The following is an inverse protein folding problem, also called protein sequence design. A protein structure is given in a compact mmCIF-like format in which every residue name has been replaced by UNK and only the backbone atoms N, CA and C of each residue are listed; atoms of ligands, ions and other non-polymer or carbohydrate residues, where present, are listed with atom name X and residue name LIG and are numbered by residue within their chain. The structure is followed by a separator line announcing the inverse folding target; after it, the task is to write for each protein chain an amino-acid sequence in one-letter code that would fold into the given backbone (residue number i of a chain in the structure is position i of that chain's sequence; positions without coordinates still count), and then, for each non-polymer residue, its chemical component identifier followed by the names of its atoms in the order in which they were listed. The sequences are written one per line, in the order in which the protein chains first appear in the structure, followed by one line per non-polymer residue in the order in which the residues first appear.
data_IF_879248829604
#
_entry.id   IF_879248829604
#
_cell.length_a   1.000
_cell.length_b   1.000
_cell.length_c   1.000
_cell.angle_alpha   90.00
_cell.angle_beta   90.00
_cell.angle_gamma   90.00
#
_symmetry.space_group_name_H-M   'P 1'
#
loop_
_entity.id
_entity.type
_entity.pdbx_description
1 polymer ?
#
# COMPACT_ATOMS: atom_id res chain seq x y z
N UNK A 1 -12.39 5.17 11.67
CA UNK A 1 -11.33 4.32 11.09
C UNK A 1 -11.00 5.06 9.93
N UNK A 2 -10.42 4.68 9.85
CA UNK A 2 -9.79 5.03 8.40
C UNK A 2 -10.20 5.08 6.89
N UNK A 3 -10.21 3.17 7.00
CA UNK A 3 -11.47 2.81 5.91
C UNK A 3 -12.99 2.78 5.60
N UNK A 4 -13.35 3.80 6.48
CA UNK A 4 -14.77 4.00 6.59
C UNK A 4 -14.73 5.34 5.79
N UNK A 5 -13.60 6.01 6.31
CA UNK A 5 -13.57 7.26 5.57
C UNK A 5 -13.10 7.35 3.95
N UNK A 6 -12.43 6.56 4.11
CA UNK A 6 -11.60 6.34 3.01
C UNK A 6 -12.83 5.97 1.55
N UNK A 7 -13.65 4.84 2.05
CA UNK A 7 -14.77 4.44 1.26
C UNK A 7 -15.42 5.34 0.79
N UNK A 8 -15.94 6.10 2.32
CA UNK A 8 -17.30 7.16 1.64
C UNK A 8 -16.48 8.56 0.59
N UNK A 9 -15.44 8.35 1.32
CA UNK A 9 -14.85 9.84 0.39
C UNK A 9 -13.92 9.55 -1.25
N UNK A 10 -13.83 8.23 -1.53
CA UNK A 10 -13.80 7.58 -3.22
C UNK A 10 -15.60 7.60 -3.52
N UNK A 11 -16.44 7.22 -2.53
CA UNK A 11 -18.04 7.19 -3.25
C UNK A 11 -18.10 8.46 -3.73
N UNK A 12 -17.58 9.38 -3.18
CA UNK A 12 -18.16 10.74 -3.33
C UNK A 12 -18.04 11.53 -4.54
N UNK A 13 -16.14 10.85 -4.46
CA UNK A 13 -15.50 10.93 -6.29
C UNK A 13 -15.55 10.65 -7.06
N UNK A 14 -16.14 9.43 -7.22
CA UNK A 14 -17.00 8.29 -8.04
C UNK A 14 -18.07 9.14 -8.69
N UNK A 15 -18.92 9.52 -7.79
CA UNK A 15 -20.43 10.28 -7.75
C UNK A 15 -20.12 11.05 -8.54
N UNK A 16 -19.35 12.49 -8.27
CA UNK A 16 -19.15 13.24 -8.80
C UNK A 16 -18.43 13.22 -9.94
N UNK A 17 -17.48 12.55 -10.35
CA UNK A 17 -16.59 12.14 -11.79
C UNK A 17 -17.16 12.00 -13.09
N UNK A 18 -18.76 11.17 -12.13
CA UNK A 18 -19.91 10.84 -13.03
C UNK A 18 -20.25 11.82 -13.61
N UNK A 19 -20.64 13.30 -13.38
CA UNK A 19 -21.39 14.01 -13.44
C UNK A 19 -20.30 14.93 -14.12
N UNK A 20 -18.72 15.32 -13.52
CA UNK A 20 -18.57 16.46 -13.80
C UNK A 20 -16.92 15.94 -14.74
N UNK A 21 -16.87 15.05 -14.78
CA UNK A 21 -15.59 14.20 -16.15
C UNK A 21 -14.87 13.69 -14.64
N UNK A 22 -14.50 14.31 -14.02
CA UNK A 22 -12.82 14.26 -12.51
C UNK A 22 -13.42 14.64 -11.35
N UNK A 23 -13.25 14.19 -10.42
CA UNK A 23 -13.06 14.62 -9.07
C UNK A 23 -12.13 14.32 -8.32
N UNK A 24 -11.93 15.01 -7.25
CA UNK A 24 -10.59 15.03 -5.83
C UNK A 24 -11.48 15.22 -4.78
N UNK A 25 -11.13 14.44 -3.83
CA UNK A 25 -11.67 14.05 -2.76
C UNK A 25 -10.22 13.93 -1.26
N UNK A 26 -10.07 14.83 -0.41
CA UNK A 26 -9.06 14.74 0.15
C UNK A 26 -9.76 14.51 1.84
N UNK A 27 -9.23 13.82 2.62
CA UNK A 27 -9.18 13.74 3.71
C UNK A 27 -8.44 13.55 4.72
N UNK A 28 -8.08 14.75 5.70
CA UNK A 28 -7.41 15.52 7.21
C UNK A 28 -8.15 14.44 8.25
N UNK A 29 -6.92 14.32 9.32
CA UNK A 29 -6.91 13.41 10.63
C UNK A 29 -7.65 12.42 10.95
N UNK A 30 -7.22 11.66 9.79
CA UNK A 30 -7.94 10.51 9.60
C UNK A 30 -6.58 9.49 10.68
N UNK A 31 -7.00 8.18 10.21
CA UNK A 31 -6.27 7.08 10.50
C UNK A 31 -5.77 5.77 9.45
N UNK A 32 -4.89 5.26 9.85
CA UNK A 32 -4.49 3.98 8.65
C UNK A 32 -6.05 3.39 7.40
N UNK A 33 -6.18 3.43 6.40
CA UNK A 33 -6.49 3.05 6.29
C UNK A 33 -7.10 1.80 5.09
N UNK A 34 -5.75 0.78 5.31
CA UNK A 34 -5.51 -0.35 4.85
C UNK A 34 -4.88 -0.33 3.55
N UNK A 35 -5.24 -0.68 2.26
CA UNK A 35 -4.56 -1.00 1.08
C UNK A 35 -5.27 0.45 -0.03
N UNK A 36 -3.99 0.93 -0.25
CA UNK A 36 -4.19 1.97 -0.98
C UNK A 36 -4.88 1.66 -2.57
N UNK A 37 -5.20 0.16 -3.26
CA UNK A 37 -5.55 0.20 -4.41
C UNK A 37 -7.32 -0.29 -3.96
N UNK A 38 -7.32 -0.75 -3.00
CA UNK A 38 -8.77 -0.94 -2.41
C UNK A 38 -9.98 -0.12 -3.23
N UNK A 39 -9.53 1.45 -2.83
CA UNK A 39 -10.35 2.15 -3.02
C UNK A 39 -10.09 2.76 -4.66
N UNK A 40 -8.92 2.76 -5.41
CA UNK A 40 -8.67 2.87 -6.51
C UNK A 40 -9.66 1.79 -7.40
N UNK A 41 -9.68 0.56 -6.89
CA UNK A 41 -10.57 -0.49 -7.42
C UNK A 41 -12.09 -0.02 -7.52
N UNK A 42 -12.21 0.65 -6.31
CA UNK A 42 -13.61 1.26 -6.28
C UNK A 42 -13.81 1.96 -7.35
N UNK A 43 -13.30 3.08 -8.13
CA UNK A 43 -13.82 3.50 -8.95
C UNK A 43 -13.65 2.71 -10.68
N UNK A 44 -12.64 1.86 -10.74
CA UNK A 44 -12.37 1.01 -12.13
C UNK A 44 -13.74 0.03 -12.03
N UNK A 45 -14.75 -0.37 -10.67
CA UNK A 45 -15.70 -1.28 -11.11
C UNK A 45 -16.58 -0.67 -11.51
N UNK A 46 -16.65 0.93 -11.44
CA UNK A 46 -17.89 1.38 -11.98
C UNK A 46 -17.58 2.21 -13.33
N UNK A 47 -16.08 1.43 -14.31
CA UNK A 47 -16.08 2.18 -15.45
C UNK A 47 -14.44 3.08 -15.34
N UNK A 48 -14.62 3.65 -14.63
CA UNK A 48 -13.61 5.40 -14.28
C UNK A 48 -12.30 4.90 -14.03
N UNK A 49 -11.02 5.12 -14.17
CA UNK A 49 -9.97 5.68 -13.62
C UNK A 49 -9.84 6.00 -12.25
N UNK A 50 -9.73 4.80 -11.13
CA UNK A 50 -9.33 5.32 -9.59
C UNK A 50 -8.04 5.52 -9.46
N UNK A 51 -7.82 6.80 -8.46
CA UNK A 51 -6.60 6.86 -7.98
C UNK A 51 -6.57 7.02 -6.37
N UNK A 52 -5.81 6.69 -5.34
CA UNK A 52 -5.80 6.60 -4.02
C UNK A 52 -4.48 6.60 -3.53
N UNK A 53 -4.13 7.71 -2.64
CA UNK A 53 -3.12 8.07 -2.23
C UNK A 53 -3.09 8.44 -0.65
N UNK A 54 -2.16 8.21 0.23
CA UNK A 54 -2.34 8.44 1.68
C UNK A 54 -0.50 9.28 2.00
N UNK A 55 -0.39 9.95 2.58
CA UNK A 55 0.62 9.79 3.47
C UNK A 55 0.63 8.94 4.87
N UNK A 56 1.77 8.60 5.43
CA UNK A 56 1.78 7.80 6.40
C UNK A 56 3.17 8.16 7.98
N UNK A 57 2.88 7.81 8.56
CA UNK A 57 4.12 7.69 9.36
C UNK A 57 5.45 8.05 9.14
N UNK A 58 6.74 9.00 9.52
CA UNK A 58 7.58 9.53 8.43
C UNK A 58 8.72 8.28 8.67
N UNK A 59 9.25 7.27 7.68
CA UNK A 59 9.69 6.25 7.66
C UNK A 59 10.66 6.34 6.74
N UNK A 60 10.66 7.07 5.59
CA UNK A 60 11.81 7.23 4.27
C UNK A 60 12.57 8.84 4.76
N UNK A 61 13.70 8.26 4.36
CA UNK A 61 14.48 9.32 4.54
C UNK A 61 14.65 9.95 2.92
N UNK A 62 14.59 11.33 2.95
CA UNK A 62 15.00 11.92 1.56
C UNK A 62 16.41 11.87 0.98
N UNK A 63 16.24 12.13 -0.34
CA UNK A 63 17.83 11.63 -0.80
C UNK A 63 18.69 12.63 -0.17
N UNK A 64 19.87 12.42 0.12
CA UNK A 64 20.98 13.15 0.46
C UNK A 64 20.59 13.66 2.30
N UNK A 65 19.50 12.97 2.63
CA UNK A 65 19.07 12.95 3.91
C UNK A 65 19.82 11.72 4.82
N UNK A 66 19.45 12.38 6.45
CA UNK A 66 19.81 10.85 6.98
C UNK A 66 18.85 10.68 8.30
N UNK A 67 17.69 11.58 7.89
CA UNK A 67 16.23 11.65 8.60
C UNK A 67 15.06 11.44 7.81
N UNK A 68 14.18 10.22 8.52
CA UNK A 68 13.14 10.15 8.00
C UNK A 68 12.25 11.21 7.56
N UNK A 69 11.45 11.84 7.09
CA UNK A 69 10.69 12.77 7.05
C UNK A 69 9.34 12.63 6.01
N UNK A 70 9.21 11.72 5.45
CA UNK A 70 8.11 11.32 4.89
C UNK A 70 7.71 9.58 4.88
N UNK A 71 6.33 9.51 4.80
CA UNK A 71 5.99 7.99 4.91
C UNK A 71 6.13 7.13 4.28
N UNK A 72 5.82 6.18 3.94
CA UNK A 72 6.03 4.71 2.56
C UNK A 72 5.07 5.72 1.47
N UNK A 73 3.91 6.32 1.93
CA UNK A 73 3.35 7.20 0.19
C UNK A 73 3.19 6.23 -0.23
N UNK A 74 2.02 5.64 -0.29
CA UNK A 74 1.71 4.84 -1.46
C UNK A 74 0.83 5.62 -2.42
N UNK A 75 0.85 5.07 -3.86
CA UNK A 75 0.33 5.72 -5.29
C UNK A 75 -0.74 4.36 -5.36
N UNK A 76 -1.68 4.36 -5.32
CA UNK A 76 -2.79 2.89 -6.56
C UNK A 76 -3.43 4.08 -7.77
N UNK A 77 -3.64 2.97 -8.48
CA UNK A 77 -3.75 3.44 -9.62
C UNK A 77 -5.17 2.35 -10.39
N UNK A 78 -6.45 1.94 -10.46
CA UNK A 78 -6.49 1.22 -11.86
C UNK A 78 -7.58 1.88 -12.52
N UNK A 79 -7.45 0.64 -13.55
CA UNK A 79 -8.14 1.72 -15.08
C UNK A 79 -8.63 0.11 -15.38
N UNK A 80 -10.15 -0.20 -16.23
CA UNK A 80 -10.50 -1.28 -17.01
C UNK A 80 -9.71 -1.08 -18.09
N UNK A 81 -9.69 -2.61 -18.30
CA UNK A 81 -8.69 -3.31 -19.54
C UNK A 81 -9.20 -4.54 -19.35
N UNK A 82 -8.82 -5.44 -20.30
CA UNK A 82 -9.03 -6.80 -20.75
C UNK A 82 -7.48 -7.49 -20.85
N UNK A 83 -7.57 -9.05 -20.74
CA UNK A 83 -8.43 -9.89 -19.56
C UNK A 83 -8.53 -9.18 -18.55
N UNK A 84 -7.61 -8.79 -17.81
CA UNK A 84 -7.43 -7.50 -16.60
C UNK A 84 -6.90 -6.50 -16.53
N UNK A 85 -8.31 -5.73 -15.50
CA UNK A 85 -8.06 -4.25 -15.02
C UNK A 85 -6.35 -4.01 -14.66
N UNK A 86 -6.19 -2.89 -15.48
CA UNK A 86 -5.03 -2.16 -14.83
C UNK A 86 -4.87 -1.83 -13.53
N UNK A 87 -3.68 -2.61 -12.72
CA UNK A 87 -4.12 -2.08 -11.17
C UNK A 87 -2.74 -2.09 -10.64
N UNK A 88 -2.01 -1.06 -10.33
CA UNK A 88 -1.31 -0.78 -9.70
C UNK A 88 -1.09 -0.24 -8.02
N UNK A 89 -0.51 -0.75 -7.10
CA UNK A 89 -0.30 -0.24 -5.96
C UNK A 89 0.81 -0.44 -4.99
N UNK A 90 1.20 0.59 -4.72
CA UNK A 90 3.10 0.34 -4.61
C UNK A 90 3.34 1.73 -3.35
N UNK A 91 4.09 1.69 -2.57
CA UNK A 91 4.95 2.35 -1.68
C UNK A 91 5.58 3.01 -3.00
N UNK A 92 6.23 4.23 -1.98
CA UNK A 92 7.31 5.21 -2.91
C UNK A 92 8.61 4.91 -2.08
N UNK A 93 8.62 4.01 -1.06
CA UNK A 93 9.82 3.42 -1.07
C UNK A 93 10.69 2.31 -1.44
N UNK A 94 11.45 1.55 -1.34
CA UNK A 94 12.22 0.45 -1.95
C UNK A 94 11.49 -0.51 -1.49
N UNK A 95 11.16 -0.93 -0.08
CA UNK A 95 10.34 -2.08 0.39
C UNK A 95 9.27 -1.14 1.33
N UNK A 96 8.86 -1.58 2.31
CA UNK A 96 7.44 -1.11 3.39
C UNK A 96 8.18 -1.64 4.64
N UNK A 97 7.70 -0.89 5.91
CA UNK A 97 8.32 -1.00 7.05
C UNK A 97 8.20 -2.52 7.28
N UNK A 98 7.09 -3.12 7.47
CA UNK A 98 6.71 -4.48 7.55
C UNK A 98 7.73 -5.37 6.97
N UNK A 99 8.06 -5.54 6.17
CA UNK A 99 9.56 -6.20 5.06
C UNK A 99 10.42 -6.08 6.17
N UNK A 100 10.74 -5.02 6.56
CA UNK A 100 11.77 -4.71 7.42
C UNK A 100 11.57 -5.63 8.65
N UNK A 101 10.62 -5.60 9.54
CA UNK A 101 9.71 -6.14 10.27
C UNK A 101 9.82 -7.47 10.68
N UNK A 102 9.51 -8.63 9.24
CA UNK A 102 9.60 -9.76 8.86
C UNK A 102 11.22 -10.20 8.61
N UNK A 103 12.16 -9.43 8.34
CA UNK A 103 13.57 -9.88 8.57
C UNK A 103 14.09 -10.04 9.84
N UNK A 104 13.92 -8.46 10.47
CA UNK A 104 14.20 -8.59 11.63
C UNK A 104 13.79 -9.56 12.56
N UNK A 105 12.66 -10.11 12.20
CA UNK A 105 11.67 -11.67 13.14
C UNK A 105 12.76 -13.00 12.83
N UNK A 106 12.56 -12.91 11.59
CA UNK A 106 13.94 -13.92 11.05
C UNK A 106 15.34 -13.71 11.34
N UNK A 107 15.72 -12.87 11.78
CA UNK A 107 16.83 -12.52 11.93
C UNK A 107 17.78 -12.24 10.70
N UNK A 108 17.67 -11.88 9.63
CA UNK A 108 18.24 -11.52 8.43
C UNK A 108 18.58 -10.80 8.10
N UNK A 109 19.96 -10.64 7.88
CA UNK A 109 20.18 -9.26 7.76
C UNK A 109 19.85 -8.34 6.40
N UNK A 110 19.34 -7.33 6.18
CA UNK A 110 18.02 -6.12 5.07
C UNK A 110 19.40 -6.79 3.90
N UNK A 111 18.95 -6.91 2.68
CA UNK A 111 19.49 -6.36 1.58
C UNK A 111 20.36 -4.65 1.57
N UNK A 112 21.26 -4.75 0.88
CA UNK A 112 21.91 -3.55 0.64
C UNK A 112 20.97 -2.78 -0.42
N UNK A 113 20.88 -1.10 0.28
CA UNK A 113 19.65 -0.36 -0.32
C UNK A 113 18.64 -0.29 0.06
N UNK A 114 18.51 -0.76 0.85
CA UNK A 114 17.15 -0.73 1.72
C UNK A 114 16.43 0.21 3.08
N UNK A 115 17.85 0.39 3.54
CA UNK A 115 17.58 1.46 4.51
C UNK A 115 19.27 2.01 5.17
N UNK A 116 18.91 3.05 5.79
CA UNK A 116 19.91 4.05 6.20
C UNK A 116 20.22 3.72 7.56
N UNK A 117 20.81 3.91 8.20
CA UNK A 117 21.15 4.17 9.78
C UNK A 117 21.36 5.47 10.04
N UNK A 118 21.71 6.08 11.37
CA UNK A 118 21.05 7.46 12.10
C UNK A 118 22.75 8.53 11.19
N UNK A 119 23.44 7.82 11.21
CA UNK A 119 24.24 8.52 10.32
C UNK A 119 23.96 8.89 8.77
N UNK A 120 22.99 8.01 8.45
CA UNK A 120 22.83 7.90 6.61
C UNK A 120 23.53 7.49 5.66
N UNK A 121 24.13 5.85 6.24
CA UNK A 121 24.91 5.23 5.87
C UNK A 121 23.88 3.83 5.82
N UNK A 122 24.27 3.24 4.24
CA UNK A 122 23.50 1.83 4.58
C UNK A 122 23.31 1.15 5.58
N UNK A 123 22.64 0.38 5.94
CA UNK A 123 22.68 -0.79 7.25
C UNK A 123 21.82 -1.81 6.47
N UNK A 124 22.15 -3.21 7.09
CA UNK A 124 22.01 -4.45 7.14
C UNK A 124 21.01 -4.99 8.05
N UNK A 125 20.82 -4.32 9.48
CA UNK A 125 20.50 -4.29 10.65
C UNK A 125 18.97 -4.07 10.97
N UNK A 126 18.14 -4.54 11.07
CA UNK A 126 17.04 -4.39 10.80
C UNK A 126 16.35 -3.36 12.35
N UNK A 127 17.09 -4.63 12.86
CA UNK A 127 16.61 -3.98 14.12
C UNK A 127 16.78 -2.75 14.94
N UNK A 128 18.11 -2.19 14.43
CA UNK A 128 18.52 -0.95 14.60
C UNK A 128 18.28 0.30 14.29
N UNK A 129 17.63 -0.07 12.36
CA UNK A 129 16.80 0.58 11.54
C UNK A 129 15.41 1.15 12.62
N UNK A 130 14.59 -0.01 12.47
CA UNK A 130 13.22 0.03 13.33
C UNK A 130 13.34 0.72 14.54
N UNK A 131 14.09 0.40 14.95
CA UNK A 131 14.28 1.13 16.26
C UNK A 131 14.33 3.14 16.59
N UNK A 132 15.20 3.08 15.10
CA UNK A 132 15.67 4.43 14.58
C UNK A 132 14.52 5.05 14.75
N UNK A 133 13.63 4.54 13.57
CA UNK A 133 12.38 5.35 13.17
C UNK A 133 11.31 5.43 14.47
N UNK A 134 11.26 4.49 15.04
CA UNK A 134 10.35 4.69 15.87
C UNK A 134 11.04 5.85 17.40
N UNK A 135 12.11 5.94 17.27
CA UNK A 135 12.66 6.51 18.16
C UNK A 135 13.22 7.71 17.64
N UNK A 136 12.70 7.96 16.26
CA UNK A 136 12.94 9.51 15.61
C UNK A 136 14.27 9.83 15.47
N UNK A 137 15.27 8.83 15.97
CA UNK A 137 16.65 9.46 15.96
C UNK A 137 17.55 9.28 15.09
N UNK A 138 17.11 9.46 13.60
CA UNK A 138 18.14 9.26 12.05
C UNK A 138 17.55 8.43 11.72
N UNK A 139 18.30 8.10 10.56
CA UNK A 139 17.88 6.75 9.32
C UNK A 139 16.82 6.78 9.21
N UNK A 140 16.68 5.37 8.35
CA UNK A 140 15.23 4.77 7.79
C UNK A 140 15.26 4.30 6.42
N UNK A 141 13.78 4.34 5.87
CA UNK A 141 13.68 2.98 4.77
C UNK A 141 14.30 4.55 3.42
N UNK A 142 14.77 4.17 2.29
CA UNK A 142 15.42 4.92 1.27
C UNK A 142 14.11 5.00 -0.05
N UNK A 143 13.87 5.78 -0.35
CA UNK A 143 13.12 6.16 -1.47
C UNK A 143 13.13 5.05 -2.46
N UNK A 144 12.39 4.66 -3.61
CA UNK A 144 12.36 3.88 -4.85
C UNK A 144 13.59 4.43 -5.59
N UNK A 145 14.50 3.69 -6.09
CA UNK A 145 15.86 3.65 -6.46
C UNK A 145 16.77 3.81 -5.59
N UNK A 146 16.59 3.42 -4.15
CA UNK A 146 17.54 3.14 -3.21
C UNK A 146 18.41 4.03 -3.14
N UNK A 147 19.69 4.04 -2.33
CA UNK A 147 20.17 4.79 -1.60
C UNK A 147 20.82 6.22 -2.19
N UNK A 148 21.45 6.05 -3.77
CA UNK A 148 21.63 6.92 -4.21
C UNK A 148 21.23 7.90 -5.22
N UNK A 149 21.32 8.84 -6.02
CA UNK A 149 20.79 9.96 -6.71
C UNK A 149 21.00 8.99 -8.31
N UNK A 150 22.32 8.39 -8.35
CA UNK A 150 22.68 7.72 -9.55
C UNK A 150 21.72 6.82 -9.18
N UNK A 151 20.80 6.00 -8.33
CA UNK A 151 20.20 4.79 -8.55
C UNK A 151 18.75 5.44 -8.56
N UNK A 152 18.47 6.75 -8.51
CA UNK A 152 17.28 7.40 -9.06
C UNK A 152 16.38 7.21 -7.92
N UNK A 153 17.19 7.69 -6.56
CA UNK A 153 16.09 7.75 -5.33
C UNK A 153 15.64 8.97 -5.31
N UNK A 154 16.00 10.45 -5.83
CA UNK A 154 15.80 11.57 -6.04
C UNK A 154 13.90 11.24 -6.61
N UNK A 155 13.96 10.18 -7.45
CA UNK A 155 12.61 9.79 -8.38
C UNK A 155 11.34 8.96 -7.44
N UNK A 156 11.79 8.47 -5.89
CA UNK A 156 11.11 7.77 -5.40
C UNK A 156 11.04 9.03 -4.13
N UNK A 157 11.56 9.34 -4.16
CA UNK A 157 11.88 10.94 -3.26
C UNK A 157 10.31 11.64 -3.48
N UNK A 158 10.83 12.32 -5.00
CA UNK A 158 9.48 12.74 -5.60
C UNK A 158 8.50 12.17 -5.56
N UNK A 159 8.14 11.18 -5.74
CA UNK A 159 7.30 10.79 -5.88
C UNK A 159 6.41 10.46 -4.12
N UNK A 160 6.91 10.90 -3.07
CA UNK A 160 6.64 10.84 -2.28
C UNK A 160 6.13 11.70 -1.64
N UNK A 161 6.53 13.12 -2.17
CA UNK A 161 6.22 14.16 -2.35
C UNK A 161 4.79 14.74 -2.62
N UNK A 162 4.63 13.91 -4.18
CA UNK A 162 3.59 13.92 -4.63
C UNK A 162 2.45 13.79 -4.10
N UNK A 163 2.44 12.24 -3.01
CA UNK A 163 1.77 11.94 -2.43
C UNK A 163 1.30 12.81 -0.89
N UNK A 164 2.18 13.51 -0.69
CA UNK A 164 1.99 14.30 0.44
C UNK A 164 1.07 16.01 -0.44
N UNK A 165 1.63 16.15 -1.48
CA UNK A 165 0.95 17.69 -1.79
C UNK A 165 -1.14 17.01 -2.30
N UNK A 166 -1.43 15.66 -2.55
CA UNK A 166 -2.29 15.36 -3.30
C UNK A 166 -3.08 15.11 -1.64
N UNK A 167 -2.65 14.43 -1.08
CA UNK A 167 -3.20 14.36 0.96
C UNK A 167 -2.72 15.26 1.97
N UNK A 168 -2.12 15.77 2.52
CA UNK A 168 -1.66 16.56 3.64
C UNK A 168 -2.04 17.91 3.56
N UNK A 169 -0.88 18.36 2.00
CA UNK A 169 -1.14 19.52 1.58
C UNK A 169 -2.80 20.13 1.52
N UNK A 170 -3.18 19.64 0.31
CA UNK A 170 -4.27 19.68 -0.01
C UNK A 170 -5.57 19.86 0.78
N UNK A 171 -5.22 18.75 1.75
CA UNK A 171 -6.05 18.97 2.55
C UNK A 171 -6.26 19.71 4.01
N UNK A 172 -4.83 20.72 3.90
CA UNK A 172 -4.47 21.39 5.41
C UNK A 172 -4.70 20.52 6.51
N UNK A 173 -3.87 18.63 6.62
CA UNK A 173 -3.77 18.40 7.30
C UNK A 173 -2.24 17.86 7.78
N UNK A 174 -1.95 17.12 8.92
CA UNK A 174 -0.29 16.73 9.12
C UNK A 174 0.50 16.27 7.90
N UNK A 175 1.70 16.95 7.29
CA UNK A 175 2.66 16.12 6.94
C UNK A 175 3.09 14.99 7.37
N UNK A 176 3.68 14.17 7.01
CA UNK A 176 4.56 12.59 7.63
C UNK A 176 5.45 12.84 8.63
N UNK A 177 5.70 13.63 8.91
CA UNK A 177 6.67 13.91 9.54
C UNK A 177 6.03 15.01 11.10
N UNK A 178 5.14 15.22 10.93
CA UNK A 178 4.06 15.48 12.18
C UNK A 178 2.48 14.69 12.39
N UNK A 179 2.50 13.57 11.45
CA UNK A 179 2.13 12.17 12.09
C UNK A 179 2.38 11.46 12.81
N UNK A 180 1.40 11.37 13.78
CA UNK A 180 1.51 10.46 14.56
C UNK A 180 2.49 10.77 15.47
N UNK A 181 2.80 11.69 16.29
CA UNK A 181 3.58 12.46 17.35
C UNK A 181 2.30 12.32 18.63
N UNK A 182 3.04 12.01 19.78
CA UNK A 182 2.27 12.17 20.93
C UNK A 182 1.27 11.06 20.83
N UNK A 183 1.03 9.78 20.36
CA UNK A 183 0.13 8.80 20.31
C UNK A 183 -1.19 9.38 19.60
N UNK A 184 -1.29 10.48 18.80
CA UNK A 184 -2.05 11.12 17.84
C UNK A 184 -1.95 10.84 16.47
N UNK A 185 -2.93 10.00 15.60
CA UNK A 185 -2.98 9.69 14.04
C UNK A 185 -2.64 11.16 13.33
N UNK A 186 -3.65 11.47 12.77
CA UNK A 186 -3.43 12.74 11.49
C UNK A 186 -2.77 12.13 10.44
N UNK A 187 -3.14 10.79 9.82
CA UNK A 187 -2.60 10.50 8.57
C UNK A 187 -4.33 11.16 7.65
N UNK A 188 -3.52 11.56 6.46
CA UNK A 188 -4.40 12.10 5.28
C UNK A 188 -4.13 11.20 4.09
N UNK A 189 -5.39 11.45 2.95
CA UNK A 189 -5.62 10.76 1.80
C UNK A 189 -6.50 11.40 0.76
N UNK A 190 -5.79 10.89 -0.64
CA UNK A 190 -6.19 11.77 -1.44
C UNK A 190 -7.16 10.33 -2.86
N UNK A 191 -8.17 10.91 -3.10
CA UNK A 191 -8.90 9.85 -3.96
C UNK A 191 -9.28 11.26 -5.30
N UNK A 192 -8.70 10.35 -6.26
CA UNK A 192 -9.02 11.03 -7.17
C UNK A 192 -9.84 9.49 -8.57
N UNK A 193 -11.23 10.36 -8.62
CA UNK A 193 -11.67 9.56 -10.11
C UNK A 193 -11.90 10.24 -11.37
N UNK A 194 -11.76 9.69 -12.50
CA UNK A 194 -11.43 10.35 -13.20
C UNK A 194 -12.72 9.47 -14.38
N UNK A 195 -13.65 10.01 -15.01
CA UNK A 195 -14.43 9.36 -16.40
C UNK A 195 -13.63 9.52 -17.58
N UNK A 196 -13.50 8.22 -18.45
CA UNK A 196 -12.37 8.37 -19.03
C UNK A 196 -13.76 8.82 -20.44
N UNK A 197 -14.91 8.87 -20.46
CA UNK A 197 -15.81 8.97 -21.95
C UNK A 197 -15.92 10.75 -22.04
N UNK A 198 -15.09 11.83 -21.10
CA UNK A 198 -14.81 13.04 -21.09
C UNK A 198 -13.57 13.41 -22.33
N UNK A 199 -12.82 11.71 -22.48
CA UNK A 199 -11.64 12.60 -23.27
C UNK A 199 -12.24 11.53 -24.82
N UNK A 200 -13.30 10.95 -25.14
CA UNK A 200 -13.75 10.39 -26.24
C UNK A 200 -14.35 9.06 -26.19
N UNK A 201 -14.89 8.06 -26.62
CA UNK A 201 -15.54 7.32 -26.87
C UNK A 201 -14.83 6.20 -25.68
N UNK A 202 -15.35 5.48 -24.84
CA UNK A 202 -14.65 4.89 -23.34
C UNK A 202 -14.45 3.68 -23.80
N UNK A 203 -15.06 2.78 -24.82
CA UNK A 203 -14.70 1.30 -25.06
C UNK A 203 -13.53 1.38 -25.92
N UNK A 204 -13.30 2.43 -27.21
CA UNK A 204 -12.03 2.70 -27.48
C UNK A 204 -11.07 3.04 -26.74
N UNK A 205 -10.70 3.76 -25.67
CA UNK A 205 -9.96 4.07 -24.94
C UNK A 205 -9.41 2.81 -24.08
N UNK A 206 -10.67 2.01 -23.74
CA UNK A 206 -10.53 0.97 -22.54
C UNK A 206 -9.89 -0.11 -23.64
N UNK A 207 -9.82 -0.37 -24.78
CA UNK A 207 -9.07 -1.17 -25.16
C UNK A 207 -8.22 -1.18 -26.58
N UNK A 208 -7.72 0.46 -26.19
CA UNK A 208 -6.05 0.93 -26.32
C UNK A 208 -5.17 0.45 -25.23
N UNK A 209 -5.59 0.63 -24.25
CA UNK A 209 -5.05 0.48 -23.20
C UNK A 209 -5.00 -1.45 -23.11
N UNK A 210 -5.85 -2.25 -22.91
CA UNK A 210 -5.79 -3.53 -23.41
C UNK A 210 -5.01 -4.47 -24.06
N UNK A 211 -5.02 -3.44 -25.55
CA UNK A 211 -3.81 -3.85 -26.63
C UNK A 211 -2.29 -3.27 -26.14
N UNK A 212 -1.86 -2.14 -25.66
CA UNK A 212 -0.55 -2.09 -25.13
C UNK A 212 -0.60 -2.77 -23.71
N UNK A 213 -1.65 -3.54 -22.88
CA UNK A 213 -1.22 -4.36 -21.94
C UNK A 213 -0.30 -6.02 -22.67
N UNK A 214 -1.53 -6.10 -24.04
CA UNK A 214 -1.18 -7.21 -24.74
C UNK A 214 0.14 -7.45 -25.26
N UNK A 215 0.67 -6.37 -26.12
CA UNK A 215 1.55 -5.98 -26.49
C UNK A 215 2.97 -6.21 -25.07
N UNK A 216 2.72 -5.40 -24.16
CA UNK A 216 3.74 -5.44 -22.89
C UNK A 216 3.99 -7.04 -22.80
N UNK A 217 2.90 -8.05 -22.22
CA UNK A 217 3.07 -9.47 -22.26
C UNK A 217 3.92 -9.91 -23.01
N UNK A 218 3.41 -9.34 -24.72
CA UNK A 218 3.80 -10.57 -25.71
C UNK A 218 5.41 -9.94 -26.30
N UNK A 219 6.53 -9.50 -25.66
CA UNK A 219 7.21 -8.65 -25.81
C UNK A 219 8.32 -9.58 -25.43
N UNK A 220 9.71 -9.16 -25.99
CA UNK A 220 10.39 -10.46 -25.81
C UNK A 220 10.60 -10.38 -24.46
N UNK A 221 11.00 -11.99 -24.05
CA UNK A 221 11.08 -11.72 -22.28
C UNK A 221 12.36 -11.73 -22.15
N UNK A 222 13.37 -11.77 -20.74
CA UNK A 222 14.76 -11.75 -20.68
C UNK A 222 14.86 -13.40 -20.71
N UNK A 223 16.39 -13.55 -20.51
CA UNK A 223 16.90 -15.18 -20.33
C UNK A 223 16.45 -15.28 -18.73
N UNK A 224 15.92 -16.76 -19.24
CA UNK A 224 15.64 -17.97 -17.56
C UNK A 224 13.83 -17.33 -17.53
N UNK A 225 13.04 -15.92 -18.33
CA UNK A 225 12.25 -15.91 -17.33
C UNK A 225 10.78 -16.31 -18.49
N UNK A 226 9.52 -17.20 -18.14
CA UNK A 226 8.73 -17.87 -18.75
C UNK A 226 7.55 -17.00 -19.00
N UNK A 227 7.41 -15.72 -18.36
CA UNK A 227 6.17 -14.86 -18.57
C UNK A 227 6.40 -13.23 -18.30
N UNK A 228 5.57 -12.09 -18.73
CA UNK A 228 5.79 -10.67 -18.62
C UNK A 228 4.76 -10.85 -18.04
N UNK A 229 4.10 -10.28 -16.48
CA UNK A 229 3.02 -9.83 -16.30
C UNK A 229 2.88 -8.40 -15.96
N UNK A 230 1.73 -8.21 -15.98
CA UNK A 230 1.66 -6.60 -16.78
C UNK A 230 0.63 -6.26 -14.82
N UNK A 231 0.90 -5.02 -14.58
CA UNK A 231 0.43 -4.49 -13.27
C UNK A 231 -1.00 -4.97 -12.84
N UNK A 232 -1.64 -6.52 -12.14
CA UNK A 232 -2.94 -6.62 -11.35
C UNK A 232 -2.95 -8.05 -11.78
N UNK A 233 -2.51 -8.31 -12.87
CA UNK A 233 -2.20 -10.00 -13.13
C UNK A 233 -2.08 -10.88 -12.06
N UNK A 234 -0.57 -10.67 -11.32
CA UNK A 234 -0.82 -11.64 -10.58
C UNK A 234 -1.55 -11.44 -9.23
N UNK A 235 -2.16 -10.72 -9.05
CA UNK A 235 -3.41 -10.22 -7.76
C UNK A 235 -4.89 -11.00 -8.24
N UNK A 236 -5.10 -11.06 -9.43
CA UNK A 236 -5.75 -11.29 -10.03
C UNK A 236 -5.97 -12.73 -10.07
N UNK A 237 -5.11 -13.60 -10.36
CA UNK A 237 -4.69 -15.09 -10.17
C UNK A 237 -4.60 -15.48 -8.74
N UNK A 238 -3.85 -14.73 -7.34
CA UNK A 238 -4.02 -15.10 -5.95
C UNK A 238 -5.59 -15.14 -5.53
N UNK A 239 -6.29 -13.59 -6.59
CA UNK A 239 -7.84 -13.69 -6.22
C UNK A 239 -8.64 -15.23 -6.40
N UNK A 240 -8.61 -15.15 -7.68
CA UNK A 240 -9.33 -16.71 -7.94
C UNK A 240 -8.69 -18.07 -7.46
N UNK A 241 -7.43 -18.10 -7.03
CA UNK A 241 -7.09 -18.99 -6.19
C UNK A 241 -7.52 -18.84 -5.01
N UNK A 242 -7.20 -18.10 -4.32
CA UNK A 242 -7.93 -18.05 -2.91
C UNK A 242 -9.23 -18.03 -3.03
N UNK A 243 -10.31 -17.71 -3.80
CA UNK A 243 -11.77 -17.68 -3.65
C UNK A 243 -11.70 -18.97 -4.15
N UNK A 244 -11.01 -19.92 -4.27
CA UNK A 244 -11.58 -21.45 -4.61
C UNK A 244 -11.11 -22.53 -3.81
N UNK A 245 -9.23 -21.75 -2.85
CA UNK A 245 -8.87 -22.67 -2.16
C UNK A 245 -8.40 -22.12 -0.85
N UNK A 246 -9.54 -21.16 -0.76
CA UNK A 246 -9.46 -20.55 0.95
C UNK A 246 -7.94 -19.59 0.59
N UNK A 247 -8.00 -19.03 2.03
CA UNK A 247 -6.63 -18.34 2.43
C UNK A 247 -6.29 -18.75 4.08
N UNK A 248 -4.76 -19.21 3.68
CA UNK A 248 -4.02 -19.64 4.58
C UNK A 248 -3.77 -18.23 5.65
N UNK A 249 -3.98 -18.66 6.93
CA UNK A 249 -4.37 -17.62 7.85
C UNK A 249 -3.04 -18.16 8.86
N UNK A 250 -2.22 -17.40 9.48
CA UNK A 250 -1.29 -18.14 10.27
C UNK A 250 -1.13 -17.86 11.41
N UNK A 251 -1.47 -18.88 12.44
CA UNK A 251 -1.91 -19.51 13.84
C UNK A 251 -1.55 -18.44 14.59
N UNK A 252 -0.83 -17.39 14.50
CA UNK A 252 -0.72 -16.76 15.88
C UNK A 252 -2.10 -15.49 15.65
N UNK A 253 -2.12 -14.77 14.22
CA UNK A 253 -3.15 -14.23 14.00
C UNK A 253 -4.91 -14.76 14.38
N UNK A 254 -4.72 -16.48 14.08
CA UNK A 254 -5.76 -16.62 14.82
C UNK A 254 -6.11 -16.55 16.00
N UNK A 255 -5.00 -16.66 16.52
CA UNK A 255 -5.56 -16.28 18.13
C UNK A 255 -5.49 -15.18 18.46
N UNK A 256 -4.93 -14.25 17.78
CA UNK A 256 -4.64 -12.43 18.24
C UNK A 256 -6.81 -12.51 18.06
N UNK A 257 -7.22 -13.72 16.60
CA UNK A 257 -8.68 -13.21 16.27
C UNK A 257 -9.48 -13.87 17.65
N UNK A 258 -9.03 -14.49 17.86
CA UNK A 258 -9.81 -15.59 19.21
C UNK A 258 -9.72 -14.70 20.38
N UNK A 259 -8.87 -14.01 20.68
CA UNK A 259 -8.33 -12.50 21.98
C UNK A 259 -9.77 -11.67 21.62
N UNK A 260 -9.50 -11.18 20.31
CA UNK A 260 -9.90 -10.25 19.97
C UNK A 260 -11.81 -10.50 20.19
N UNK A 261 -12.21 -11.44 19.59
CA UNK A 261 -13.57 -11.81 19.45
C UNK A 261 -13.91 -12.00 21.06
N UNK A 262 -13.12 -12.26 22.00
CA UNK A 262 -13.62 -12.56 23.80
C UNK A 262 -13.65 -10.97 24.13
N UNK A 263 -12.49 -10.14 23.31
CA UNK A 263 -12.68 -8.94 24.38
C UNK A 263 -14.65 -8.31 23.70
N UNK A 264 -14.75 -8.44 22.46
CA UNK A 264 -15.53 -7.73 21.60
C UNK A 264 -17.09 -8.58 22.42
N UNK A 265 -17.10 -9.86 22.78
CA UNK A 265 -17.92 -10.46 23.11
C UNK A 265 -18.71 -11.01 22.26
N UNK A 266 -17.42 -11.61 20.98
CA UNK A 266 -18.51 -12.25 19.71
C UNK A 266 -17.58 -13.69 19.90
N UNK A 267 -18.85 -14.97 18.88
CA UNK A 267 -18.43 -16.09 18.88
C UNK A 267 -17.58 -16.12 17.40
N UNK A 268 -16.07 -16.26 17.95
CA UNK A 268 -15.33 -16.79 17.11
C UNK A 268 -15.47 -17.84 16.22
N UNK A 269 -15.87 -18.87 16.64
CA UNK A 269 -16.43 -20.63 16.14
C UNK A 269 -17.51 -20.27 14.94
N UNK A 270 -18.85 -19.16 15.12
CA UNK A 270 -19.34 -19.00 14.03
C UNK A 270 -18.73 -18.45 12.53
N UNK A 271 -17.43 -18.06 12.62
CA UNK A 271 -16.85 -18.00 11.17
C UNK A 271 -15.80 -18.47 11.02
N UNK A 272 -14.78 -19.21 12.04
CA UNK A 272 -13.62 -19.94 11.68
C UNK A 272 -13.83 -21.21 11.81
N UNK A 273 -14.84 -21.81 12.11
CA UNK A 273 -15.40 -22.83 12.83
C UNK A 273 -14.79 -24.01 14.19
N UNK A 274 -15.07 -24.21 14.67
CA UNK A 274 -14.93 -25.31 16.00
C UNK A 274 -13.32 -25.56 16.04
N UNK A 275 -13.39 -26.27 15.09
CA UNK A 275 -12.22 -27.18 14.32
C UNK A 275 -10.88 -26.62 14.31
N UNK A 276 -10.99 -25.30 13.79
CA UNK A 276 -10.19 -24.16 13.55
C UNK A 276 -9.36 -23.28 14.72
N UNK A 277 -10.60 -23.52 15.65
CA UNK A 277 -10.39 -22.55 16.99
C UNK A 277 -9.73 -23.92 17.94
N UNK A 278 -10.26 -24.40 17.98
CA UNK A 278 -9.24 -25.74 18.85
C UNK A 278 -7.98 -26.25 18.63
N UNK A 279 -7.84 -26.51 17.73
CA UNK A 279 -6.84 -26.55 16.73
C UNK A 279 -5.28 -25.56 17.14
N UNK A 280 -5.85 -24.04 17.05
CA UNK A 280 -5.08 -22.75 17.28
C UNK A 280 -5.00 -22.79 19.08
N UNK A 281 -5.63 -22.78 19.57
CA UNK A 281 -5.34 -22.79 21.43
C UNK A 281 -4.66 -23.98 21.81
N UNK A 282 -4.61 -25.45 21.32
CA UNK A 282 -3.61 -26.11 21.52
C UNK A 282 -2.30 -26.22 20.98
N UNK A 283 -2.03 -25.08 19.94
CA UNK A 283 -0.89 -25.02 19.35
C UNK A 283 -0.21 -23.71 20.11
N UNK A 284 -0.86 -22.61 20.51
CA UNK A 284 -0.67 -21.59 21.45
C UNK A 284 -0.42 -22.17 22.94
N UNK A 285 -0.75 -22.96 23.24
CA UNK A 285 -0.21 -23.54 24.50
C UNK A 285 1.03 -24.43 24.77
N UNK A 286 1.82 -24.58 23.86
CA UNK A 286 2.79 -25.44 23.48
C UNK A 286 3.88 -24.64 23.55
N UNK A 287 3.79 -23.36 23.04
CA UNK A 287 5.00 -22.18 22.97
C UNK A 287 4.70 -21.50 24.12
N UNK A 288 4.26 -21.61 25.02
CA UNK A 288 4.33 -20.82 26.43
C UNK A 288 4.98 -21.81 27.11
#
# INVERSE_FOLDING_TARGET
MGQLLGHKAMTIAIEKAKKTGMAIVTVRNSNHYGIAGYYAKMACKEGLIGMSMTNSEAIMVPTFGRKAMLGSNPIAIAMPAKPYDFFFDASTTVVTRGKLEIYNKLQKPLPRGWALDATGTGSSDASVVLKNIVAKAGGGIVPLGGETEQLGSHKGYGYGMFCEIFTSILSMGLTSNHTHMNGKGGTCHGFIAINPAVFGDENAIREHLSTLLQELRESPKAEGQDRIYTHGEKEAFAYEDRMKNGIDVNINTVAEMVDLCKYLDMDIERYLGKEAVQLTLKQSSYDM
#
